data_IF_014761365176
#
_entry.id   IF_014761365176
#
_cell.length_a   1.000
_cell.length_b   1.000
_cell.length_c   1.000
_cell.angle_alpha   90.00
_cell.angle_beta   90.00
_cell.angle_gamma   90.00
#
_symmetry.space_group_name_H-M   'P 1'
#
loop_
_entity.id
_entity.type
_entity.pdbx_description
1 polymer ?
#
# COMPACT_ATOMS: atom_id res chain seq x y z
N UNK A 1 -53.49 33.17 -1.39
CA UNK A 1 -53.33 34.29 -2.30
C UNK A 1 -52.42 33.41 -3.88
N UNK A 2 -53.28 32.65 -4.28
CA UNK A 2 -52.94 31.70 -5.26
C UNK A 2 -53.73 31.32 -6.72
N UNK A 3 -54.86 32.06 -6.51
CA UNK A 3 -55.78 31.95 -7.23
C UNK A 3 -55.96 32.63 -8.58
N UNK A 4 -54.28 33.30 -9.42
CA UNK A 4 -54.37 34.33 -10.24
C UNK A 4 -53.41 33.88 -11.49
N UNK A 5 -52.83 32.20 -11.15
CA UNK A 5 -51.97 31.54 -12.29
C UNK A 5 -52.79 31.08 -13.21
N UNK A 6 -52.75 30.86 -14.52
CA UNK A 6 -52.93 29.84 -15.18
C UNK A 6 -51.97 28.21 -14.70
N UNK A 7 -52.94 27.43 -15.04
CA UNK A 7 -51.29 26.09 -14.71
C UNK A 7 -50.24 26.06 -15.51
N UNK A 8 -50.14 26.58 -16.76
CA UNK A 8 -48.93 26.05 -17.05
C UNK A 8 -48.05 27.62 -17.11
N UNK A 9 -48.25 28.58 -15.95
CA UNK A 9 -47.23 29.31 -15.50
C UNK A 9 -47.17 29.65 -13.94
N UNK A 10 -46.40 30.11 -13.10
CA UNK A 10 -46.05 30.44 -12.06
C UNK A 10 -46.54 31.59 -11.47
N UNK A 11 -46.66 32.21 -10.68
CA UNK A 11 -46.23 33.97 -10.07
C UNK A 11 -45.23 34.30 -9.93
N UNK A 12 -44.22 33.30 -9.53
CA UNK A 12 -42.53 33.96 -9.79
C UNK A 12 -42.03 34.00 -11.01
N UNK A 13 -42.30 32.91 -11.83
CA UNK A 13 -41.89 32.64 -13.30
C UNK A 13 -42.26 33.94 -14.21
N UNK A 14 -43.72 34.24 -13.78
CA UNK A 14 -44.13 35.54 -14.70
C UNK A 14 -43.78 36.84 -13.77
N UNK A 15 -43.10 36.61 -12.68
CA UNK A 15 -42.59 38.00 -12.27
C UNK A 15 -41.15 37.71 -12.83
N UNK A 16 -40.41 36.86 -12.78
CA UNK A 16 -38.90 36.94 -13.60
C UNK A 16 -38.68 37.25 -15.20
N UNK A 17 -40.20 37.09 -16.02
CA UNK A 17 -39.92 37.37 -17.26
C UNK A 17 -40.64 38.40 -17.60
N UNK A 18 -41.00 39.49 -16.32
CA UNK A 18 -41.50 40.65 -16.33
C UNK A 18 -40.31 41.51 -15.92
N UNK A 19 -39.47 41.14 -15.27
CA UNK A 19 -37.76 41.83 -14.53
C UNK A 19 -37.46 41.45 -15.38
N UNK A 20 -36.83 41.00 -16.88
CA UNK A 20 -36.29 40.29 -17.71
C UNK A 20 -36.32 41.28 -19.01
N UNK A 21 -37.80 41.28 -19.35
CA UNK A 21 -38.81 42.43 -20.32
C UNK A 21 -38.80 43.79 -20.01
N UNK A 22 -38.82 44.15 -18.66
CA UNK A 22 -39.59 45.61 -18.51
C UNK A 22 -37.75 46.33 -18.05
N UNK A 23 -37.26 45.06 -17.83
CA UNK A 23 -35.74 46.21 -17.23
C UNK A 23 -36.01 46.62 -15.99
N UNK A 24 -37.11 46.76 -15.18
CA UNK A 24 -37.52 47.12 -14.09
C UNK A 24 -37.20 46.14 -13.13
N UNK A 25 -35.77 45.88 -11.88
CA UNK A 25 -35.68 45.12 -10.73
C UNK A 25 -37.02 45.44 -9.72
N UNK A 26 -37.36 44.18 -9.70
CA UNK A 26 -38.42 44.34 -8.21
C UNK A 26 -38.31 43.42 -7.21
N UNK A 27 -36.30 43.56 -7.41
CA UNK A 27 -35.85 42.85 -5.88
C UNK A 27 -35.87 44.49 -5.07
N UNK A 28 -35.69 43.88 -3.57
CA UNK A 28 -35.26 44.66 -2.35
C UNK A 28 -34.41 44.57 -2.29
N UNK A 29 -33.35 45.59 -2.03
CA UNK A 29 -32.13 45.97 -1.85
C UNK A 29 -31.33 45.13 -1.82
N UNK A 30 -31.47 44.15 -0.80
CA UNK A 30 -30.79 42.71 -0.31
C UNK A 30 -30.95 42.15 -1.27
N UNK A 31 -31.70 41.30 -2.38
CA UNK A 31 -31.40 40.42 -3.31
C UNK A 31 -30.87 41.49 -4.45
N UNK A 32 -30.97 42.81 -4.42
CA UNK A 32 -30.08 43.25 -5.57
C UNK A 32 -28.33 43.24 -5.09
N UNK A 33 -28.10 43.05 -3.81
CA UNK A 33 -26.84 43.12 -3.34
C UNK A 33 -26.21 41.84 -3.02
N UNK A 34 -27.37 40.76 -3.15
CA UNK A 34 -26.99 39.32 -3.19
C UNK A 34 -27.15 39.03 -5.16
N UNK A 35 -27.69 39.65 -5.75
CA UNK A 35 -27.58 39.44 -7.05
C UNK A 35 -26.02 40.16 -7.74
N UNK A 36 -25.65 41.03 -7.45
CA UNK A 36 -24.50 41.91 -7.98
C UNK A 36 -22.90 41.19 -7.13
N UNK A 37 -23.40 40.46 -5.90
CA UNK A 37 -22.38 39.35 -5.17
C UNK A 37 -21.66 38.27 -5.97
N UNK A 38 -23.04 37.53 -6.19
CA UNK A 38 -23.22 36.56 -7.32
C UNK A 38 -22.57 36.50 -8.85
N UNK A 39 -22.73 37.53 -9.55
CA UNK A 39 -22.26 38.52 -10.82
C UNK A 39 -21.02 38.64 -10.42
N UNK A 40 -20.29 39.34 -9.02
CA UNK A 40 -18.73 39.60 -9.01
C UNK A 40 -18.28 38.27 -9.20
N UNK A 41 -18.67 37.13 -7.87
CA UNK A 41 -18.22 36.12 -7.69
C UNK A 41 -18.00 35.29 -9.20
N UNK A 42 -18.75 35.17 -9.94
CA UNK A 42 -18.86 34.59 -11.33
C UNK A 42 -17.72 35.03 -11.80
N UNK A 43 -17.86 36.44 -12.33
CA UNK A 43 -16.45 36.92 -13.00
C UNK A 43 -14.91 36.40 -12.77
N UNK A 44 -14.88 36.98 -11.05
CA UNK A 44 -13.72 36.01 -10.40
C UNK A 44 -13.44 34.76 -10.80
N UNK A 45 -14.39 33.76 -10.68
CA UNK A 45 -14.48 32.22 -11.35
C UNK A 45 -13.75 32.27 -12.83
N UNK A 46 -14.38 33.14 -13.26
CA UNK A 46 -14.58 33.08 -14.84
C UNK A 46 -12.53 33.56 -15.10
N UNK A 47 -12.26 34.45 -14.27
CA UNK A 47 -10.72 34.91 -14.39
C UNK A 47 -10.18 33.98 -13.74
N UNK A 48 -9.87 33.08 -12.60
CA UNK A 48 -9.06 31.93 -12.38
C UNK A 48 -9.55 30.39 -12.88
N UNK A 49 -10.29 30.48 -13.54
CA UNK A 49 -10.58 29.72 -15.32
C UNK A 49 -9.71 29.82 -16.21
N UNK A 50 -10.16 30.81 -16.72
CA UNK A 50 -8.49 31.55 -17.60
C UNK A 50 -7.01 31.37 -16.97
N UNK A 51 -6.96 31.97 -16.03
CA UNK A 51 -5.59 31.81 -14.90
C UNK A 51 -4.98 30.27 -14.98
N UNK A 52 -5.74 29.17 -15.02
CA UNK A 52 -6.00 27.73 -15.04
C UNK A 52 -5.45 27.26 -15.77
N UNK A 53 -6.03 27.76 -17.20
CA UNK A 53 -5.59 27.27 -18.42
C UNK A 53 -4.47 27.91 -18.77
N UNK A 54 -4.25 29.34 -18.88
CA UNK A 54 -2.61 29.71 -18.92
C UNK A 54 -1.47 28.87 -18.13
N UNK A 55 -1.68 28.46 -17.09
CA UNK A 55 -0.68 27.85 -15.87
C UNK A 55 -0.51 26.37 -16.41
N UNK A 56 -1.36 25.54 -17.74
CA UNK A 56 -2.08 24.41 -18.19
C UNK A 56 -1.06 24.92 -19.51
N UNK A 57 -0.05 26.43 -19.96
CA UNK A 57 0.19 26.18 -21.22
C UNK A 57 -1.13 26.40 -22.61
N UNK A 58 -2.39 26.55 -22.09
CA UNK A 58 -3.48 26.89 -23.05
C UNK A 58 -3.79 28.32 -22.95
N UNK A 59 -4.60 28.78 -24.42
CA UNK A 59 -4.59 29.93 -24.76
C UNK A 59 -3.33 30.69 -24.67
N UNK A 60 -2.00 30.69 -24.76
CA UNK A 60 -1.10 31.55 -24.58
C UNK A 60 -0.91 32.37 -25.83
N UNK A 61 -1.42 31.87 -26.67
CA UNK A 61 -1.00 32.67 -28.05
C UNK A 61 -1.32 34.59 -28.22
N UNK A 62 -2.84 34.08 -27.26
CA UNK A 62 -3.10 35.56 -26.87
C UNK A 62 -2.51 36.90 -25.76
N UNK A 63 -1.53 35.97 -25.36
CA UNK A 63 -0.56 37.03 -24.26
C UNK A 63 0.53 37.81 -24.67
N UNK A 64 0.80 38.71 -24.09
CA UNK A 64 1.86 39.41 -24.63
C UNK A 64 3.19 38.86 -23.74
N UNK A 65 4.60 39.23 -23.98
CA UNK A 65 6.08 38.94 -22.97
C UNK A 65 5.86 39.09 -21.62
N UNK A 66 5.19 40.50 -21.37
CA UNK A 66 5.13 40.68 -19.82
C UNK A 66 4.07 40.20 -18.89
N UNK A 67 2.81 39.54 -19.95
CA UNK A 67 2.04 39.15 -19.18
C UNK A 67 2.34 37.45 -19.33
N UNK A 68 3.39 36.71 -19.96
CA UNK A 68 4.00 35.18 -19.46
C UNK A 68 4.92 35.44 -18.45
N UNK A 69 5.40 36.56 -18.31
CA UNK A 69 6.64 36.39 -16.85
C UNK A 69 5.73 35.68 -15.74
N UNK A 70 5.05 36.03 -15.13
CA UNK A 70 4.10 36.08 -13.65
C UNK A 70 4.02 34.20 -13.86
N UNK A 71 3.69 34.12 -15.21
CA UNK A 71 3.20 32.68 -14.96
C UNK A 71 4.28 31.83 -14.91
N UNK A 72 5.47 32.13 -15.88
CA UNK A 72 6.53 31.10 -15.62
C UNK A 72 7.11 31.44 -14.22
N UNK A 73 7.24 32.50 -13.79
CA UNK A 73 7.88 32.50 -12.20
C UNK A 73 7.00 31.33 -11.50
N UNK A 74 5.52 31.51 -11.62
CA UNK A 74 4.78 30.70 -10.72
C UNK A 74 4.97 28.92 -10.89
N UNK A 75 5.15 28.98 -11.96
CA UNK A 75 5.43 27.41 -12.77
C UNK A 75 6.62 27.05 -12.08
N UNK A 76 7.65 28.05 -12.30
CA UNK A 76 9.12 27.86 -11.64
C UNK A 76 8.93 27.46 -10.25
N UNK A 77 8.55 28.37 -9.26
CA UNK A 77 8.28 28.16 -8.28
C UNK A 77 7.72 27.31 -7.32
N UNK A 78 6.37 26.86 -8.29
CA UNK A 78 5.54 25.50 -7.87
C UNK A 78 6.51 24.45 -7.72
N UNK A 79 7.62 24.26 -9.32
CA UNK A 79 8.02 23.21 -9.60
C UNK A 79 9.18 22.91 -8.88
N UNK A 80 9.69 24.23 -8.22
CA UNK A 80 11.43 23.67 -7.12
C UNK A 80 10.45 23.36 -5.70
N UNK A 81 9.47 23.70 -5.31
CA UNK A 81 8.60 23.96 -4.45
C UNK A 81 8.32 21.98 -4.35
N UNK A 82 8.43 21.61 -5.71
CA UNK A 82 7.85 20.20 -5.21
C UNK A 82 9.07 19.07 -4.97
N UNK A 83 9.92 19.63 -6.09
CA UNK A 83 11.38 19.36 -5.73
C UNK A 83 12.00 19.19 -4.33
N UNK A 84 11.79 20.15 -3.59
CA UNK A 84 11.91 19.99 -2.23
C UNK A 84 11.61 19.37 -1.65
N UNK A 85 10.07 19.04 -1.60
CA UNK A 85 9.49 18.09 -1.16
C UNK A 85 10.12 16.60 -1.29
N UNK A 86 10.19 16.38 -2.19
CA UNK A 86 10.85 14.97 -2.89
C UNK A 86 11.89 14.91 -2.23
N UNK A 87 13.40 15.77 -2.21
CA UNK A 87 14.16 15.52 -1.86
C UNK A 87 14.21 15.49 -0.27
N UNK A 88 13.23 16.05 0.26
CA UNK A 88 13.05 15.76 1.78
C UNK A 88 12.06 14.63 2.11
N UNK A 89 11.40 13.85 1.55
CA UNK A 89 10.59 12.56 1.49
C UNK A 89 12.12 11.45 1.29
N UNK A 90 12.95 11.86 0.12
CA UNK A 90 13.62 10.92 -0.28
C UNK A 90 14.93 10.90 1.20
N UNK A 91 15.23 12.28 1.47
CA UNK A 91 16.21 12.44 3.01
C UNK A 91 15.75 11.52 4.34
N UNK A 92 14.30 11.02 4.27
CA UNK A 92 13.32 10.74 5.39
C UNK A 92 13.78 9.30 5.12
N UNK A 93 13.39 8.55 3.86
CA UNK A 93 13.47 7.31 3.26
C UNK A 93 14.88 6.69 3.35
N UNK A 94 16.09 7.74 3.21
CA UNK A 94 17.29 7.27 3.53
C UNK A 94 18.00 7.00 5.25
N UNK A 95 17.28 7.88 5.97
CA UNK A 95 17.43 7.93 7.26
C UNK A 95 16.89 6.58 8.17
N UNK A 96 15.79 6.05 7.51
CA UNK A 96 14.72 5.11 8.11
C UNK A 96 15.43 3.83 7.38
N UNK A 97 16.04 4.01 6.39
CA UNK A 97 16.66 2.54 6.16
C UNK A 97 17.96 2.44 6.77
N UNK A 98 18.63 3.19 7.24
CA UNK A 98 19.74 3.28 8.23
C UNK A 98 19.52 2.48 9.27
N UNK A 99 17.95 3.18 10.16
CA UNK A 99 17.48 2.58 11.21
C UNK A 99 17.21 1.69 11.73
N UNK A 100 16.97 0.93 10.19
CA UNK A 100 16.54 -0.37 9.98
C UNK A 100 17.45 -1.28 10.20
N UNK A 101 18.30 -1.15 9.48
CA UNK A 101 19.44 -1.83 9.07
C UNK A 101 20.41 -1.91 10.19
N UNK A 102 20.55 -0.86 11.31
CA UNK A 102 21.28 -0.75 12.43
C UNK A 102 20.33 -1.75 13.31
N UNK A 103 19.03 -2.06 13.16
CA UNK A 103 17.66 -2.70 14.13
C UNK A 103 17.94 -3.91 13.83
N UNK A 104 18.04 -4.43 12.18
CA UNK A 104 18.54 -5.60 11.63
C UNK A 104 19.82 -6.09 12.24
N UNK A 105 21.07 -5.73 12.16
CA UNK A 105 22.12 -6.00 13.23
C UNK A 105 22.11 -6.12 14.75
N UNK A 106 21.26 -5.14 15.29
CA UNK A 106 20.86 -5.32 16.54
C UNK A 106 20.21 -6.58 16.98
N UNK A 107 19.53 -7.06 15.98
CA UNK A 107 18.55 -8.20 16.31
C UNK A 107 19.23 -9.66 16.17
N UNK A 108 19.91 -9.60 14.72
CA UNK A 108 20.97 -10.60 14.09
C UNK A 108 22.12 -10.85 15.83
N UNK A 109 22.85 -9.85 16.38
CA UNK A 109 23.69 -9.92 17.41
C UNK A 109 22.95 -10.68 18.17
N UNK A 110 21.88 -10.26 18.81
CA UNK A 110 20.98 -10.90 19.70
C UNK A 110 20.75 -12.20 19.56
N UNK A 111 20.18 -13.09 18.56
CA UNK A 111 20.47 -13.95 18.31
C UNK A 111 21.20 -15.17 18.29
N UNK A 112 22.22 -14.35 17.57
CA UNK A 112 23.56 -15.23 17.52
C UNK A 112 24.15 -15.49 18.96
N UNK A 113 23.86 -14.56 19.96
CA UNK A 113 23.85 -14.83 21.36
C UNK A 113 23.62 -15.66 21.99
N UNK A 114 22.22 -15.52 21.57
CA UNK A 114 20.99 -16.59 22.37
C UNK A 114 21.50 -18.26 21.70
N UNK A 115 21.73 -18.35 20.68
CA UNK A 115 22.13 -19.68 19.74
C UNK A 115 23.77 -20.12 20.55
N UNK A 116 24.06 -19.27 21.11
CA UNK A 116 25.67 -19.77 22.15
C UNK A 116 25.25 -19.55 23.04
N UNK A 117 24.76 -19.46 23.54
CA UNK A 117 24.44 -19.26 25.25
C UNK A 117 23.46 -20.99 25.47
N UNK A 118 22.76 -21.52 23.97
CA UNK A 118 21.65 -22.30 24.15
C UNK A 118 22.97 -23.33 23.96
N UNK A 119 23.95 -23.34 22.92
CA UNK A 119 24.37 -24.53 22.54
C UNK A 119 25.17 -24.57 24.04
N UNK A 120 25.85 -23.64 24.21
CA UNK A 120 26.96 -24.34 25.61
C UNK A 120 25.86 -24.71 26.75
N UNK A 121 24.85 -24.47 27.03
CA UNK A 121 24.04 -24.72 27.92
C UNK A 121 24.04 -26.65 27.54
N UNK A 122 23.48 -26.90 26.28
CA UNK A 122 23.40 -28.15 25.59
C UNK A 122 24.33 -28.88 26.28
N UNK A 123 25.77 -28.27 25.92
CA UNK A 123 27.04 -29.01 25.82
C UNK A 123 27.35 -29.45 27.14
N UNK A 124 27.42 -28.66 27.95
CA UNK A 124 26.88 -28.88 29.25
C UNK A 124 26.45 -29.77 29.67
N UNK A 125 25.13 -29.96 29.65
CA UNK A 125 24.37 -30.86 30.14
C UNK A 125 24.64 -31.89 29.21
N UNK A 126 24.84 -32.37 28.21
CA UNK A 126 25.65 -33.46 27.72
C UNK A 126 27.03 -33.81 28.43
N UNK A 127 27.80 -33.01 27.98
CA UNK A 127 28.97 -33.80 29.39
C UNK A 127 28.30 -34.19 30.52
N UNK A 128 27.59 -33.48 31.50
CA UNK A 128 27.23 -34.08 33.00
C UNK A 128 26.78 -35.35 32.32
N UNK A 129 25.39 -35.98 32.32
CA UNK A 129 24.69 -36.87 31.66
C UNK A 129 26.09 -37.92 31.44
N UNK A 130 27.12 -37.64 30.46
CA UNK A 130 27.77 -38.78 29.98
C UNK A 130 29.26 -38.88 31.05
N UNK A 131 29.53 -37.92 31.57
CA UNK A 131 29.99 -38.02 33.07
C UNK A 131 29.34 -38.94 34.16
N UNK A 132 27.94 -38.71 34.54
CA UNK A 132 27.30 -39.93 35.38
C UNK A 132 26.72 -41.11 34.79
N UNK A 133 26.78 -41.37 33.53
CA UNK A 133 26.91 -42.91 32.96
C UNK A 133 27.93 -43.43 33.32
N UNK A 134 28.85 -42.83 33.12
CA UNK A 134 30.34 -43.62 32.89
C UNK A 134 31.01 -43.63 34.63
N UNK A 135 30.56 -43.03 35.51
CA UNK A 135 30.75 -43.40 36.99
C UNK A 135 29.97 -44.06 37.34
N UNK A 136 28.76 -44.15 36.94
CA UNK A 136 27.53 -45.33 36.89
C UNK A 136 28.11 -46.18 36.60
N UNK A 137 28.44 -46.70 34.93
CA UNK A 137 28.90 -47.89 34.41
C UNK A 137 30.31 -48.38 34.74
N UNK A 138 30.95 -47.45 35.70
CA UNK A 138 32.44 -48.45 36.24
C UNK A 138 31.92 -49.07 37.68
N UNK A 139 31.08 -48.48 38.46
CA UNK A 139 30.25 -49.14 39.76
C UNK A 139 29.51 -50.56 39.28
N UNK A 140 29.21 -51.09 38.21
CA UNK A 140 28.47 -52.02 37.80
C UNK A 140 29.38 -53.85 37.81
N UNK A 141 28.90 -54.55 38.34
CA UNK A 141 29.29 -56.34 38.14
C UNK A 141 29.29 -56.30 36.35
N UNK A 142 29.93 -57.24 35.88
CA UNK A 142 30.67 -57.29 34.02
C UNK A 142 29.29 -57.55 33.33
N UNK A 143 28.87 -58.99 34.10
CA UNK A 143 27.55 -59.35 33.60
C UNK A 143 26.24 -58.42 33.43
N UNK A 144 26.02 -57.23 34.50
CA UNK A 144 25.01 -56.15 34.55
C UNK A 144 26.02 -55.46 33.73
N UNK A 145 26.77 -54.62 33.13
CA UNK A 145 27.25 -53.90 31.92
C UNK A 145 26.67 -54.47 30.77
N UNK A 146 27.03 -55.58 30.54
CA UNK A 146 26.72 -56.33 28.93
C UNK A 146 25.02 -56.04 29.00
N UNK A 147 24.15 -56.79 29.96
CA UNK A 147 22.72 -56.35 29.92
C UNK A 147 22.45 -54.67 29.74
N UNK A 148 22.89 -53.99 30.04
CA UNK A 148 22.78 -52.55 30.21
C UNK A 148 22.94 -51.98 28.75
N UNK A 149 24.46 -52.80 28.11
CA UNK A 149 24.61 -51.85 26.70
C UNK A 149 23.86 -52.42 25.67
N UNK A 150 23.04 -54.05 25.65
CA UNK A 150 21.94 -54.10 25.11
C UNK A 150 21.12 -53.40 24.66
N UNK A 151 20.55 -52.83 26.00
CA UNK A 151 19.13 -52.23 26.51
C UNK A 151 19.75 -50.54 26.06
N UNK A 152 20.82 -50.44 25.77
CA UNK A 152 21.25 -49.15 25.28
C UNK A 152 21.17 -48.99 23.67
N UNK A 153 21.90 -49.70 23.61
CA UNK A 153 21.88 -49.86 21.85
C UNK A 153 20.98 -49.98 21.20
N UNK A 154 19.76 -50.95 21.91
CA UNK A 154 17.97 -50.46 21.61
C UNK A 154 17.40 -49.37 21.41
N UNK A 155 17.90 -48.51 23.01
CA UNK A 155 17.39 -47.14 23.00
C UNK A 155 18.18 -46.44 22.14
N UNK A 156 19.86 -46.37 21.71
CA UNK A 156 19.64 -45.64 20.44
C UNK A 156 19.43 -45.88 19.15
N UNK A 157 19.19 -47.41 18.97
CA UNK A 157 18.60 -47.43 17.76
C UNK A 157 16.78 -46.86 17.48
N UNK A 158 16.28 -47.43 18.27
CA UNK A 158 15.17 -46.75 18.54
C UNK A 158 14.76 -44.50 18.38
N UNK A 159 16.14 -44.25 19.16
CA UNK A 159 16.15 -42.61 18.74
C UNK A 159 16.27 -42.53 17.39
N UNK A 160 17.34 -43.04 16.59
CA UNK A 160 17.76 -43.14 14.82
C UNK A 160 16.31 -43.56 14.39
N UNK A 161 15.51 -44.26 14.63
CA UNK A 161 14.36 -44.42 14.28
C UNK A 161 13.23 -43.33 14.14
N UNK A 162 13.31 -43.25 15.31
CA UNK A 162 11.98 -41.84 15.89
C UNK A 162 13.04 -40.20 14.78
N UNK A 163 14.20 -40.38 14.99
CA UNK A 163 15.11 -38.86 13.88
C UNK A 163 14.72 -39.36 12.90
N UNK A 164 14.72 -40.28 11.95
CA UNK A 164 13.95 -40.40 10.77
C UNK A 164 12.96 -40.47 10.06
N UNK A 165 11.60 -40.81 11.43
CA UNK A 165 10.20 -40.65 11.18
C UNK A 165 9.86 -39.25 11.51
N UNK A 166 10.79 -38.51 11.58
CA UNK A 166 10.70 -36.95 12.05
C UNK A 166 11.10 -36.04 10.54
N UNK A 167 12.17 -36.78 10.19
CA UNK A 167 12.58 -35.89 8.71
C UNK A 167 11.78 -36.41 8.00
N UNK A 168 11.34 -37.36 7.85
CA UNK A 168 9.90 -37.90 7.02
C UNK A 168 8.61 -37.09 7.14
N UNK A 169 8.48 -37.14 8.16
CA UNK A 169 7.61 -36.05 8.74
C UNK A 169 7.20 -34.58 8.26
N UNK A 170 8.57 -34.17 8.64
CA UNK A 170 9.00 -32.52 7.78
C UNK A 170 8.98 -32.46 6.43
N UNK A 171 9.38 -33.91 5.30
CA UNK A 171 9.28 -33.90 4.17
C UNK A 171 7.94 -33.97 3.83
N UNK A 172 7.08 -34.61 4.19
CA UNK A 172 5.26 -34.50 4.04
C UNK A 172 5.08 -33.41 4.20
N UNK A 173 5.11 -32.77 5.34
CA UNK A 173 4.49 -31.75 5.45
C UNK A 173 5.47 -30.16 4.51
N UNK A 174 6.58 -30.13 4.51
CA UNK A 174 6.91 -29.18 3.13
C UNK A 174 5.98 -29.72 2.01
N UNK A 175 6.44 -31.03 1.43
CA UNK A 175 5.58 -30.75 0.14
C UNK A 175 3.95 -30.59 0.19
N UNK A 176 3.45 -31.10 1.37
CA UNK A 176 2.11 -30.49 1.27
C UNK A 176 1.64 -29.37 1.39
N UNK A 177 2.46 -28.03 2.16
CA UNK A 177 2.46 -26.33 1.75
C UNK A 177 2.44 -26.53 0.58
N UNK A 178 3.45 -26.66 -0.06
CA UNK A 178 4.06 -26.45 -1.71
C UNK A 178 3.07 -26.83 -2.37
N UNK A 179 1.82 -28.03 -2.26
CA UNK A 179 0.59 -28.30 -2.98
C UNK A 179 -0.12 -27.65 -2.82
N UNK A 180 -0.10 -27.38 -1.71
CA UNK A 180 -1.71 -25.89 -1.08
C UNK A 180 -1.60 -24.75 -1.78
N UNK A 181 0.03 -24.33 -1.63
CA UNK A 181 0.60 -23.15 -2.60
C UNK A 181 0.07 -23.26 -4.20
N UNK A 182 0.51 -24.21 -4.47
CA UNK A 182 0.25 -24.39 -6.29
C UNK A 182 -1.42 -24.39 -6.08
N UNK A 183 -2.66 -24.99 -5.49
CA UNK A 183 -3.77 -25.07 -5.61
C UNK A 183 -4.30 -23.64 -5.25
N UNK A 184 -3.49 -22.90 -4.39
CA UNK A 184 -3.82 -21.35 -4.27
C UNK A 184 -2.96 -20.58 -5.65
N UNK A 185 -2.18 -20.85 -6.27
CA UNK A 185 -1.82 -20.22 -7.51
C UNK A 185 -2.79 -20.66 -8.44
N UNK A 186 -3.47 -21.71 -8.97
CA UNK A 186 -4.24 -22.08 -9.71
C UNK A 186 -5.67 -21.73 -9.47
N UNK A 187 -6.14 -21.66 -8.51
CA UNK A 187 -7.47 -21.17 -7.62
C UNK A 187 -7.66 -19.43 -8.42
N UNK A 188 -5.82 -18.60 -8.21
CA UNK A 188 -6.07 -17.03 -8.52
C UNK A 188 -5.68 -16.69 -9.46
N UNK A 189 -5.07 -17.63 -10.55
CA UNK A 189 -5.54 -17.94 -11.62
C UNK A 189 -6.40 -18.03 -12.69
N UNK A 190 -7.65 -18.52 -11.85
CA UNK A 190 -8.98 -19.21 -12.46
C UNK A 190 -9.67 -18.01 -12.47
N UNK A 191 -9.62 -17.32 -11.12
CA UNK A 191 -10.46 -15.80 -10.73
C UNK A 191 -9.68 -14.81 -12.10
N UNK A 192 -8.72 -14.76 -11.96
CA UNK A 192 -7.84 -13.55 -12.75
C UNK A 192 -8.61 -13.85 -14.23
N UNK A 193 -8.94 -15.05 -14.76
CA UNK A 193 -9.29 -15.34 -16.42
C UNK A 193 -10.50 -15.51 -16.55
N UNK A 194 -11.45 -15.74 -14.98
CA UNK A 194 -12.70 -15.32 -15.56
C UNK A 194 -13.29 -13.74 -15.29
N UNK A 195 -12.46 -12.88 -14.26
CA UNK A 195 -12.20 -11.47 -14.56
C UNK A 195 -12.29 -11.31 -15.90
N UNK A 196 -11.51 -11.50 -16.78
CA UNK A 196 -10.84 -11.42 -17.96
C UNK A 196 -12.20 -11.75 -18.92
N UNK A 197 -12.99 -12.59 -19.00
CA UNK A 197 -13.73 -13.32 -19.81
C UNK A 197 -14.89 -12.90 -19.34
N UNK A 198 -15.31 -12.25 -18.11
CA UNK A 198 -16.32 -11.20 -18.08
C UNK A 198 -15.99 -9.58 -18.35
N UNK A 199 -14.87 -9.59 -18.21
CA UNK A 199 -14.63 -8.13 -18.99
C UNK A 199 -14.66 -8.35 -20.37
N UNK A 200 -14.48 -9.21 -21.12
CA UNK A 200 -14.15 -9.27 -22.50
C UNK A 200 -15.57 -9.57 -23.01
N UNK A 201 -16.86 -9.84 -22.02
CA UNK A 201 -18.39 -9.91 -22.65
C UNK A 201 -19.10 -8.64 -22.12
N UNK A 202 -18.43 -7.65 -21.65
CA UNK A 202 -19.39 -6.23 -21.52
C UNK A 202 -18.99 -5.84 -22.48
N UNK A 203 -20.16 -4.69 -23.29
CA UNK A 203 -20.01 -3.63 -24.22
C UNK A 203 -19.00 -2.76 -24.04
N UNK A 204 -18.33 -2.22 -25.06
CA UNK A 204 -17.18 -1.19 -25.26
C UNK A 204 -17.31 -0.32 -24.39
N UNK A 205 -18.38 0.42 -24.14
CA UNK A 205 -19.11 1.32 -23.58
C UNK A 205 -18.13 1.05 -21.82
N UNK A 206 -18.77 -0.08 -21.46
CA UNK A 206 -18.47 -0.03 -19.93
C UNK A 206 -17.17 -0.99 -19.97
N UNK A 207 -15.81 -0.96 -20.79
CA UNK A 207 -14.52 -1.35 -20.59
C UNK A 207 -13.59 -0.31 -19.99
N UNK A 208 -13.26 -0.14 -18.85
CA UNK A 208 -12.16 0.77 -18.63
C UNK A 208 -11.09 0.86 -18.86
N UNK A 209 -10.50 2.13 -19.80
CA UNK A 209 -9.07 1.35 -20.54
C UNK A 209 -8.10 1.63 -19.31
N UNK A 210 -7.25 0.61 -19.61
CA UNK A 210 -6.01 0.85 -18.83
C UNK A 210 -5.18 2.11 -18.93
N UNK A 211 -4.77 2.75 -17.82
CA UNK A 211 -4.40 4.37 -17.54
C UNK A 211 -2.65 3.53 -18.36
N UNK A 212 -2.35 3.69 -19.41
CA UNK A 212 -0.68 3.24 -20.13
C UNK A 212 0.21 4.54 -19.01
N UNK A 213 0.85 4.16 -17.88
CA UNK A 213 1.86 5.02 -17.43
C UNK A 213 3.12 5.27 -18.62
N UNK A 214 3.16 6.50 -18.86
CA UNK A 214 4.25 6.59 -20.18
C UNK A 214 5.35 6.97 -19.49
N UNK A 215 6.16 5.70 -19.37
CA UNK A 215 7.50 5.85 -19.05
C UNK A 215 8.19 5.81 -20.70
N UNK A 216 8.22 7.45 -20.51
CA UNK A 216 9.18 8.10 -22.15
C UNK A 216 10.30 8.27 -21.68
N UNK A 217 11.35 7.16 -21.58
CA UNK A 217 12.59 7.49 -21.05
C UNK A 217 13.22 8.49 -21.76
N UNK A 218 13.98 9.74 -21.23
CA UNK A 218 14.68 11.02 -21.97
C UNK A 218 16.24 10.15 -21.98
N UNK A 219 16.05 10.04 -23.22
CA UNK A 219 17.77 10.07 -23.70
C UNK A 219 17.83 10.80 -25.40
#
# INVERSE_FOLDING_TARGET
>A
MSEYCSPSTSLPKMLERYQQNSGKKLWDAKHENLSAEIDRIKKENDNMQIELRHLKGEDLNSLNPKELIPIEEALQNGLSGVRDKQMDFLKMLKKNERMLEEEKKRLTYLLHHQQLAMEGSMRELDISYHQKDRDYASQLPIGVRDKQMDFLKMLKKNERMLEEENKRLTYLLHHQQLAMEGRMRELDISYHQKDRDYASQLPMSFHVQPIQTNLQGNK
#
